data_IF_746256575150
#
_entry.id   IF_746256575150
#
_cell.length_a   1.000
_cell.length_b   1.000
_cell.length_c   1.000
_cell.angle_alpha   90.00
_cell.angle_beta   90.00
_cell.angle_gamma   90.00
#
_symmetry.space_group_name_H-M   'P 1'
#
loop_
_entity.id
_entity.type
_entity.pdbx_description
1 polymer ?
#
# COMPACT_ATOMS: atom_id res chain seq x y z
N UNK A 1 -15.42 -26.10 17.56
CA UNK A 1 -14.04 -26.83 17.13
C UNK A 1 -13.92 -25.95 15.60
N UNK A 2 -12.59 -25.61 17.01
CA UNK A 2 -11.63 -24.21 15.75
C UNK A 2 -10.79 -25.47 14.85
N UNK A 3 -11.07 -25.53 13.77
CA UNK A 3 -10.57 -26.32 12.15
C UNK A 3 -8.64 -25.95 12.47
N UNK A 4 -7.87 -26.76 12.76
CA UNK A 4 -6.73 -26.84 12.54
C UNK A 4 -6.31 -26.28 11.57
N UNK A 5 -5.38 -25.24 11.16
CA UNK A 5 -4.99 -25.00 9.52
C UNK A 5 -3.59 -26.15 9.56
N UNK A 6 -4.22 -26.54 7.96
CA UNK A 6 -2.65 -27.73 7.95
C UNK A 6 -1.98 -27.15 7.19
N UNK A 7 -0.67 -28.09 7.46
CA UNK A 7 0.87 -27.99 6.87
C UNK A 7 0.85 -27.38 5.43
N UNK A 8 0.13 -27.82 4.70
CA UNK A 8 -0.24 -27.75 3.02
C UNK A 8 -0.53 -26.29 2.76
N UNK A 9 -2.04 -26.21 3.82
CA UNK A 9 -2.16 -24.24 3.63
C UNK A 9 -1.81 -23.41 4.11
N UNK A 10 -0.72 -23.62 4.88
CA UNK A 10 0.23 -22.33 6.05
C UNK A 10 1.43 -22.41 4.41
N UNK A 11 2.11 -24.01 3.63
CA UNK A 11 2.82 -23.27 2.67
C UNK A 11 2.43 -22.84 1.87
N UNK A 12 0.70 -22.54 1.32
CA UNK A 12 0.40 -21.96 -0.26
C UNK A 12 0.90 -20.52 0.46
N UNK A 13 0.80 -20.04 1.62
CA UNK A 13 0.99 -18.88 1.88
C UNK A 13 2.79 -18.54 1.80
N UNK A 14 3.17 -19.03 3.09
CA UNK A 14 4.41 -19.06 3.42
C UNK A 14 5.82 -19.07 1.39
N UNK A 15 4.86 -19.69 0.72
CA UNK A 15 5.84 -19.90 -0.66
C UNK A 15 5.19 -19.01 -1.79
N UNK A 16 3.85 -18.17 -1.46
CA UNK A 16 3.93 -17.41 -2.76
C UNK A 16 4.13 -16.41 -2.37
N UNK A 17 4.57 -15.96 -3.86
CA UNK A 17 5.58 -14.69 -4.19
C UNK A 17 4.64 -14.00 -5.25
N UNK A 18 5.03 -12.25 -5.16
CA UNK A 18 3.70 -11.25 -5.86
C UNK A 18 4.60 -11.82 -7.41
N UNK A 19 3.74 -11.85 -8.64
CA UNK A 19 3.24 -11.87 -10.22
C UNK A 19 2.72 -10.76 -10.30
N UNK A 20 3.14 -10.16 -11.16
CA UNK A 20 1.87 -8.98 -12.31
C UNK A 20 0.91 -9.58 -12.59
N UNK A 21 0.21 -11.19 -13.05
CA UNK A 21 -0.46 -11.88 -13.60
C UNK A 21 -1.50 -11.74 -12.37
N UNK A 22 -1.25 -11.88 -11.27
CA UNK A 22 -2.31 -12.39 -10.14
C UNK A 22 -3.25 -10.82 -9.53
N UNK A 23 -2.94 -9.68 -10.41
CA UNK A 23 -4.41 -9.55 -10.53
C UNK A 23 -5.22 -9.74 -11.22
N UNK A 24 -5.23 -10.71 -12.36
CA UNK A 24 -6.09 -11.55 -12.83
C UNK A 24 -6.30 -12.93 -12.48
N UNK A 25 -5.57 -13.16 -11.68
CA UNK A 25 -6.17 -14.57 -11.17
C UNK A 25 -8.03 -14.31 -10.31
N UNK A 26 -8.05 -15.94 -9.95
CA UNK A 26 -9.08 -15.92 -9.44
C UNK A 26 -8.95 -16.09 -8.41
N UNK A 27 -7.81 -16.97 -7.65
CA UNK A 27 -7.43 -17.47 -6.37
C UNK A 27 -7.06 -15.91 -5.20
N UNK A 28 -7.86 -16.15 -4.12
CA UNK A 28 -8.09 -15.03 -3.25
C UNK A 28 -7.24 -14.69 -3.16
N UNK A 29 -5.95 -15.29 -2.63
CA UNK A 29 -4.48 -14.75 -2.12
C UNK A 29 -3.65 -14.47 -2.59
N UNK A 30 -3.70 -14.75 -4.19
CA UNK A 30 -3.08 -14.18 -5.14
C UNK A 30 -3.49 -13.01 -5.47
N UNK A 31 -4.77 -12.38 -6.04
CA UNK A 31 -5.68 -11.16 -6.02
C UNK A 31 -5.21 -10.27 -4.61
N UNK A 32 -5.33 -10.45 -3.15
CA UNK A 32 -4.94 -10.04 -2.28
C UNK A 32 -3.23 -9.45 -1.90
N UNK A 33 -2.22 -10.14 -2.89
CA UNK A 33 -0.98 -9.91 -2.62
C UNK A 33 -1.00 -9.04 -3.77
N UNK A 34 -1.08 -9.65 -4.90
CA UNK A 34 -1.76 -8.20 -5.82
C UNK A 34 -2.02 -6.85 -5.54
N UNK A 35 -3.24 -6.36 -5.07
CA UNK A 35 -3.72 -5.36 -4.56
C UNK A 35 -3.01 -4.64 -3.54
N UNK A 36 -2.15 -5.77 -2.53
CA UNK A 36 -1.43 -5.11 -1.34
C UNK A 36 0.01 -4.33 -2.00
N UNK A 37 0.66 -5.33 -3.01
CA UNK A 37 1.44 -4.47 -3.93
C UNK A 37 1.41 -3.15 -4.19
N UNK A 38 0.02 -3.13 -4.90
CA UNK A 38 0.05 -1.94 -5.66
C UNK A 38 0.01 -0.64 -4.47
N UNK A 39 -1.31 -0.89 -3.27
CA UNK A 39 -1.41 -0.28 -2.10
C UNK A 39 0.02 0.05 -1.70
N UNK A 40 1.10 -0.72 -1.68
CA UNK A 40 2.67 -0.25 -1.22
C UNK A 40 2.96 0.72 -1.98
N UNK A 41 2.76 0.50 -3.39
CA UNK A 41 3.83 1.13 -4.60
C UNK A 41 3.28 2.35 -4.45
N UNK A 42 1.88 2.40 -4.61
CA UNK A 42 1.12 3.92 -4.98
C UNK A 42 1.15 4.93 -3.31
N UNK A 43 1.82 3.68 -2.19
CA UNK A 43 1.90 4.43 -1.03
C UNK A 43 3.35 5.48 -1.49
N UNK A 44 4.17 4.87 -1.39
CA UNK A 44 5.43 4.81 -2.01
C UNK A 44 5.98 6.08 -3.17
N UNK A 45 5.00 6.24 -3.92
CA UNK A 45 4.99 6.67 -5.17
C UNK A 45 4.82 7.96 -4.87
N UNK A 46 2.97 7.76 -4.68
CA UNK A 46 2.40 9.23 -4.56
C UNK A 46 1.90 9.70 -2.86
N UNK A 47 2.73 8.67 -1.83
CA UNK A 47 2.61 9.42 -0.83
C UNK A 47 0.82 9.06 -0.21
N UNK A 48 0.49 9.34 0.78
CA UNK A 48 -0.21 9.01 2.10
C UNK A 48 -0.99 9.80 1.55
N UNK A 49 -2.54 9.65 1.76
CA UNK A 49 -3.29 11.04 1.56
C UNK A 49 -3.22 11.77 2.81
N UNK A 50 -2.65 11.49 3.98
CA UNK A 50 -1.87 12.52 5.20
C UNK A 50 -0.70 13.41 4.49
N UNK A 51 -0.83 13.93 3.09
CA UNK A 51 0.29 14.42 3.02
C UNK A 51 0.09 16.04 3.35
N UNK A 52 1.12 16.57 3.52
CA UNK A 52 1.00 18.06 4.39
C UNK A 52 1.50 18.96 2.87
N UNK A 53 0.61 19.74 2.64
CA UNK A 53 1.19 21.42 1.70
C UNK A 53 2.17 22.25 2.14
N UNK A 54 3.41 22.46 1.48
CA UNK A 54 4.40 23.15 2.21
C UNK A 54 3.63 24.78 2.09
N UNK A 55 3.62 25.01 2.97
CA UNK A 55 2.98 26.88 2.69
C UNK A 55 4.36 28.13 2.64
N UNK A 56 4.34 27.84 1.04
CA UNK A 56 5.59 28.80 0.37
C UNK A 56 5.45 30.21 0.56
N UNK A 57 6.58 31.02 0.73
CA UNK A 57 5.92 32.67 0.19
C UNK A 57 6.06 33.06 -0.97
N UNK A 58 6.35 34.14 -1.70
CA UNK A 58 5.97 34.58 -3.24
C UNK A 58 6.96 34.48 -3.67
N UNK A 59 7.88 34.15 -3.53
CA UNK A 59 9.45 34.03 -3.85
C UNK A 59 9.96 32.07 -3.90
N UNK A 60 8.55 31.15 -3.45
CA UNK A 60 8.64 29.93 -3.12
C UNK A 60 9.52 29.09 -1.59
N UNK A 61 10.27 30.46 -1.03
CA UNK A 61 11.01 30.05 0.29
C UNK A 61 9.73 29.63 1.08
N UNK A 62 9.82 28.76 2.49
CA UNK A 62 9.17 27.97 3.27
C UNK A 62 9.10 29.05 4.16
N UNK A 63 7.53 29.08 4.61
CA UNK A 63 6.93 30.66 5.58
C UNK A 63 6.97 29.77 6.52
N UNK A 64 6.90 28.27 7.04
CA UNK A 64 7.11 27.79 8.00
C UNK A 64 7.71 26.08 7.57
N UNK A 65 8.07 25.82 8.67
CA UNK A 65 8.83 24.35 8.16
C UNK A 65 7.74 22.73 8.99
N UNK A 66 6.78 23.33 9.33
CA UNK A 66 5.59 22.75 9.59
C UNK A 66 4.49 22.61 8.77
N UNK A 67 4.38 21.93 7.80
CA UNK A 67 3.18 21.87 6.82
C UNK A 67 1.44 22.07 7.23
N UNK A 68 1.03 22.16 5.88
CA UNK A 68 -0.51 22.29 6.47
C UNK A 68 -1.11 21.18 5.85
N UNK A 69 -2.40 20.78 6.34
CA UNK A 69 -3.20 19.58 5.80
C UNK A 69 -3.76 20.40 4.75
N UNK A 70 -4.20 19.26 3.94
CA UNK A 70 -4.29 19.30 2.62
C UNK A 70 -6.23 19.25 2.99
N UNK A 71 -7.18 20.25 2.70
CA UNK A 71 -8.51 20.78 3.23
C UNK A 71 -9.29 19.65 1.91
N UNK A 72 -10.03 18.98 2.57
CA UNK A 72 -11.05 18.26 1.81
C UNK A 72 -12.05 19.08 1.07
#
# INVERSE_FOLDING_TARGET
MVKKVSQEDANKVAEKVYSPADYQSNDPLSQGMAITHEQSTDSYTEGTINGKIDNVDKNGSLKSGEGRDIQK
#
